data_IF_331621827970
#
_entry.id   IF_331621827970
#
_cell.length_a   1.000
_cell.length_b   1.000
_cell.length_c   1.000
_cell.angle_alpha   90.00
_cell.angle_beta   90.00
_cell.angle_gamma   90.00
#
_symmetry.space_group_name_H-M   'P 1'
#
loop_
_entity.id
_entity.type
_entity.pdbx_description
1 polymer ?
#
# COMPACT_ATOMS: atom_id res chain seq x y z
N UNK A 1 -17.53 2.14 15.30
CA UNK A 1 -17.87 0.54 15.19
C UNK A 1 -16.95 -0.51 15.96
N UNK A 2 -17.12 -0.67 16.75
CA UNK A 2 -16.16 -1.88 17.67
C UNK A 2 -16.76 -2.89 16.24
N UNK A 3 -15.70 -3.25 15.81
CA UNK A 3 -15.56 -4.50 14.69
C UNK A 3 -15.44 -5.57 16.41
N UNK A 4 -16.37 -6.70 16.24
CA UNK A 4 -17.07 -7.20 16.50
C UNK A 4 -15.87 -8.82 16.35
N UNK A 5 -14.66 -8.70 17.35
CA UNK A 5 -13.68 -10.01 17.39
C UNK A 5 -14.34 -11.02 16.83
N UNK A 6 -13.95 -12.07 15.70
CA UNK A 6 -13.94 -13.65 15.04
C UNK A 6 -14.52 -14.40 15.99
N UNK A 7 -15.06 -15.26 16.11
CA UNK A 7 -15.20 -16.18 16.53
C UNK A 7 -14.26 -17.16 16.34
N UNK A 8 -13.33 -17.45 17.41
CA UNK A 8 -12.61 -18.62 17.06
C UNK A 8 -13.47 -20.08 17.16
N UNK A 9 -13.64 -20.58 15.98
CA UNK A 9 -14.16 -22.09 15.81
C UNK A 9 -13.28 -22.90 16.28
N UNK A 10 -12.38 -23.69 17.23
CA UNK A 10 -11.74 -24.91 17.45
C UNK A 10 -12.16 -25.91 16.13
N UNK A 11 -11.55 -26.23 15.17
CA UNK A 11 -11.75 -26.98 14.16
C UNK A 11 -10.63 -27.56 13.52
N UNK A 12 -10.31 -28.98 12.79
CA UNK A 12 -9.17 -29.50 13.01
C UNK A 12 -8.71 -29.12 11.52
N UNK A 13 -7.44 -29.62 11.32
CA UNK A 13 -7.27 -29.85 10.16
C UNK A 13 -6.76 -31.07 9.61
N UNK A 14 -7.54 -31.38 8.87
CA UNK A 14 -7.86 -32.86 7.83
C UNK A 14 -6.67 -32.87 6.87
N UNK A 15 -6.49 -34.41 7.03
CA UNK A 15 -5.71 -34.89 6.00
C UNK A 15 -6.83 -35.33 4.80
N UNK A 16 -6.73 -34.72 3.43
CA UNK A 16 -7.63 -35.35 2.51
C UNK A 16 -6.77 -36.08 1.39
N UNK A 17 -5.52 -36.26 1.24
CA UNK A 17 -4.30 -36.76 0.60
C UNK A 17 -3.26 -36.39 0.91
N UNK A 18 -2.67 -37.82 0.93
CA UNK A 18 -0.99 -37.91 0.64
C UNK A 18 -0.80 -39.64 -0.09
N UNK A 19 0.36 -39.40 -0.80
CA UNK A 19 0.72 -40.74 -1.38
C UNK A 19 1.14 -41.89 -0.09
N UNK A 20 1.93 -41.29 0.56
CA UNK A 20 2.25 -42.37 1.88
C UNK A 20 2.20 -41.38 2.90
N UNK A 21 1.82 -42.31 3.85
CA UNK A 21 1.98 -41.69 5.16
C UNK A 21 2.35 -42.33 6.40
N UNK A 22 3.45 -41.73 7.40
CA UNK A 22 4.38 -42.72 8.08
C UNK A 22 3.72 -42.30 9.42
N UNK A 23 3.60 -43.10 10.83
CA UNK A 23 3.41 -42.64 12.24
C UNK A 23 3.84 -43.41 12.79
N UNK A 24 4.99 -42.95 13.62
CA UNK A 24 5.98 -43.59 14.55
C UNK A 24 5.38 -43.12 16.06
N UNK A 25 4.40 -44.29 16.42
CA UNK A 25 3.57 -44.04 17.84
C UNK A 25 4.47 -44.62 18.79
N UNK A 26 5.78 -44.78 18.67
CA UNK A 26 6.81 -44.72 19.69
C UNK A 26 7.94 -43.85 19.95
N UNK A 27 7.82 -43.16 18.82
CA UNK A 27 9.25 -42.29 19.31
C UNK A 27 8.18 -40.81 18.93
N UNK A 28 7.22 -41.13 18.09
CA UNK A 28 6.43 -39.28 17.77
C UNK A 28 5.17 -40.12 17.93
N UNK A 29 4.50 -39.84 18.96
CA UNK A 29 2.77 -40.61 19.01
C UNK A 29 2.24 -39.74 18.50
N UNK A 30 2.65 -38.39 18.14
CA UNK A 30 1.36 -37.07 18.47
C UNK A 30 1.87 -36.53 16.73
N UNK A 31 2.51 -37.34 15.81
CA UNK A 31 3.16 -36.75 14.30
C UNK A 31 3.00 -37.50 13.35
N UNK A 32 2.23 -37.42 12.21
CA UNK A 32 2.48 -37.75 11.23
C UNK A 32 2.87 -37.37 9.90
N UNK A 33 4.03 -38.08 9.36
CA UNK A 33 4.80 -37.23 8.14
C UNK A 33 3.88 -37.96 6.92
N UNK A 34 3.91 -36.88 6.05
CA UNK A 34 2.92 -37.07 4.59
C UNK A 34 3.81 -37.41 3.91
N UNK A 35 4.11 -37.88 3.00
CA UNK A 35 5.10 -37.63 1.39
C UNK A 35 4.25 -37.82 -0.12
N UNK A 36 4.26 -36.87 -0.79
CA UNK A 36 3.88 -37.13 -2.10
C UNK A 36 2.53 -36.39 -1.96
N UNK A 37 2.22 -35.42 -3.02
CA UNK A 37 0.85 -35.10 -3.26
C UNK A 37 -0.21 -34.52 -2.11
N UNK A 38 0.81 -34.16 -0.81
CA UNK A 38 -0.17 -33.96 0.29
C UNK A 38 -1.42 -32.84 -0.04
N UNK A 39 -2.52 -32.58 0.71
CA UNK A 39 -3.41 -32.02 0.52
C UNK A 39 -4.06 -32.05 1.98
N UNK A 40 -4.34 -30.75 2.50
CA UNK A 40 -4.67 -30.38 3.84
C UNK A 40 -6.17 -29.75 3.28
N UNK A 41 -6.95 -29.52 4.49
CA UNK A 41 -7.89 -28.72 4.93
C UNK A 41 -8.50 -28.20 6.20
N UNK A 42 -8.28 -27.17 6.40
CA UNK A 42 -8.97 -26.42 7.65
C UNK A 42 -10.17 -25.80 7.05
N UNK A 43 -11.71 -25.64 7.54
CA UNK A 43 -12.86 -24.90 7.11
C UNK A 43 -12.83 -24.89 5.05
N UNK A 44 -12.59 -23.27 4.93
CA UNK A 44 -12.47 -23.52 3.87
C UNK A 44 -11.30 -23.16 2.72
N UNK A 45 -10.20 -23.58 3.61
CA UNK A 45 -8.88 -23.14 3.11
C UNK A 45 -8.24 -24.54 2.87
N UNK A 46 -7.82 -24.60 1.93
CA UNK A 46 -7.01 -25.70 1.22
C UNK A 46 -5.57 -25.31 1.68
N UNK A 47 -4.35 -26.27 1.63
CA UNK A 47 -2.93 -26.77 1.27
C UNK A 47 -2.65 -27.85 1.07
N UNK A 48 -1.44 -27.60 -0.29
CA UNK A 48 -0.93 -28.67 -0.97
C UNK A 48 0.77 -28.46 -0.68
N UNK A 49 1.11 -29.48 -0.73
CA UNK A 49 2.61 -29.21 -0.88
C UNK A 49 3.18 -30.56 -1.31
N UNK A 50 4.67 -30.84 -1.00
CA UNK A 50 5.15 -32.37 -1.28
C UNK A 50 5.42 -33.16 -0.41
N UNK A 51 5.57 -32.21 0.78
CA UNK A 51 5.65 -33.45 2.37
C UNK A 51 4.77 -32.32 3.24
N UNK A 52 4.44 -32.92 4.15
CA UNK A 52 4.08 -32.02 5.54
C UNK A 52 4.08 -33.06 6.80
N UNK A 53 4.73 -32.44 7.81
CA UNK A 53 4.26 -32.68 9.33
C UNK A 53 3.15 -32.67 9.95
N UNK A 54 2.00 -33.34 10.32
CA UNK A 54 0.89 -33.05 10.49
C UNK A 54 1.34 -33.60 12.75
N UNK A 55 0.96 -32.44 13.13
CA UNK A 55 0.76 -32.61 14.98
C UNK A 55 -0.22 -32.38 15.33
N UNK A 56 -0.84 -33.53 15.46
CA UNK A 56 -2.01 -33.75 15.93
C UNK A 56 -2.61 -33.52 17.31
N UNK A 57 -1.61 -33.16 18.59
CA UNK A 57 -1.66 -32.58 19.75
C UNK A 57 -2.14 -31.17 19.60
N UNK A 58 -1.07 -30.06 18.76
CA UNK A 58 -1.46 -28.89 18.72
C UNK A 58 -2.04 -28.68 17.08
N UNK A 59 -2.80 -29.18 16.62
CA UNK A 59 -3.77 -29.33 15.33
C UNK A 59 -2.99 -28.47 14.26
N UNK A 60 -1.05 -28.50 14.43
CA UNK A 60 -0.51 -27.63 13.41
C UNK A 60 -0.09 -28.48 12.78
N UNK A 61 0.30 -27.65 11.20
CA UNK A 61 1.30 -28.35 10.23
C UNK A 61 2.40 -27.70 9.89
N UNK A 62 3.63 -28.20 9.51
CA UNK A 62 4.80 -27.82 8.92
C UNK A 62 4.76 -28.61 7.13
N UNK A 63 4.94 -27.91 6.29
CA UNK A 63 4.77 -27.92 4.73
C UNK A 63 5.83 -27.96 4.24
N UNK A 64 6.27 -28.53 3.28
CA UNK A 64 7.56 -28.07 3.07
C UNK A 64 7.54 -28.65 1.36
N UNK A 65 8.09 -27.92 0.22
CA UNK A 65 8.34 -27.24 -1.27
C UNK A 65 6.80 -27.45 -1.91
N UNK A 66 6.57 -26.89 -2.82
CA UNK A 66 6.07 -26.11 -3.54
C UNK A 66 4.58 -25.98 -2.92
N UNK A 67 5.08 -25.20 -1.76
CA UNK A 67 3.53 -25.14 -0.70
C UNK A 67 2.74 -24.43 -1.41
N UNK A 68 1.22 -24.27 -1.37
CA UNK A 68 0.14 -23.75 -2.18
C UNK A 68 -1.02 -23.53 -0.95
N UNK A 69 -1.46 -22.34 -0.68
CA UNK A 69 -2.53 -22.25 0.20
C UNK A 69 -3.90 -21.42 -0.56
N UNK A 70 -4.50 -21.61 -0.39
CA UNK A 70 -5.98 -21.40 -1.04
C UNK A 70 -7.27 -21.44 -0.37
N UNK A 71 -7.78 -20.02 -0.43
CA UNK A 71 -9.19 -19.68 0.61
C UNK A 71 -10.16 -19.17 -0.51
N UNK A 72 -11.57 -20.03 -1.12
CA UNK A 72 -12.52 -19.43 -1.65
C UNK A 72 -11.27 -19.90 -3.15
N UNK A 73 -11.68 -18.90 -3.92
CA UNK A 73 -11.50 -19.02 -5.59
C UNK A 73 -10.78 -17.65 -6.16
N UNK A 74 -10.78 -17.11 -5.24
CA UNK A 74 -9.74 -15.17 -5.32
C UNK A 74 -8.36 -15.37 -4.65
N UNK A 75 -8.39 -15.94 -3.23
CA UNK A 75 -7.02 -16.10 -2.86
C UNK A 75 -5.54 -17.38 -2.58
N UNK A 76 -4.58 -17.15 -3.53
CA UNK A 76 -3.58 -17.94 -3.77
C UNK A 76 -2.31 -17.63 -2.79
N UNK A 77 -1.82 -18.48 -1.83
CA UNK A 77 -0.46 -18.25 -1.16
C UNK A 77 0.35 -19.31 -1.96
N UNK A 78 1.69 -19.24 -2.19
CA UNK A 78 2.85 -19.61 -2.66
C UNK A 78 3.86 -19.45 -1.72
N UNK A 79 4.19 -20.63 -1.77
CA UNK A 79 6.07 -20.50 -0.81
C UNK A 79 7.16 -21.79 -0.54
N UNK A 80 8.01 -21.91 -0.77
CA UNK A 80 8.58 -23.29 -0.48
C UNK A 80 8.59 -23.82 0.97
N UNK A 81 8.07 -23.55 2.20
CA UNK A 81 7.96 -23.64 3.76
C UNK A 81 7.03 -23.39 3.64
N UNK A 82 6.06 -23.91 5.10
CA UNK A 82 4.71 -23.31 5.76
C UNK A 82 4.76 -23.99 7.33
N UNK A 83 4.98 -23.30 8.28
CA UNK A 83 4.38 -23.39 8.94
C UNK A 83 2.42 -22.87 9.60
N UNK A 84 1.88 -23.84 9.64
CA UNK A 84 0.47 -23.69 10.05
C UNK A 84 -0.26 -24.09 11.74
N UNK A 85 -0.82 -22.89 12.05
CA UNK A 85 -1.42 -23.41 13.37
C UNK A 85 -2.65 -23.18 13.60
N UNK A 86 -3.03 -24.50 13.31
CA UNK A 86 -5.13 -24.77 13.65
C UNK A 86 -5.32 -23.85 14.72
N UNK A 87 -4.47 -23.68 15.68
CA UNK A 87 -5.78 -23.22 16.90
C UNK A 87 -5.60 -21.46 16.87
N UNK A 88 -4.43 -21.25 16.50
CA UNK A 88 -4.64 -19.24 16.46
C UNK A 88 -4.75 -19.01 14.45
N UNK A 89 -5.11 -19.89 13.76
CA UNK A 89 -5.43 -19.99 11.98
C UNK A 89 -4.18 -18.95 11.58
N UNK A 90 -3.00 -18.77 12.39
CA UNK A 90 -1.90 -18.00 11.16
C UNK A 90 -0.93 -19.17 10.95
N UNK A 91 -1.02 -18.58 9.55
CA UNK A 91 -0.20 -19.14 8.59
C UNK A 91 1.43 -18.09 8.41
N UNK A 92 2.42 -18.76 8.60
CA UNK A 92 3.58 -18.76 8.44
C UNK A 92 4.39 -19.12 7.06
N UNK A 93 4.84 -18.38 5.59
CA UNK A 93 4.93 -18.71 4.49
C UNK A 93 6.44 -18.22 4.46
N UNK A 94 7.17 -18.74 4.00
CA UNK A 94 8.59 -18.63 4.05
C UNK A 94 9.21 -18.99 2.45
N UNK A 95 9.90 -18.29 1.91
CA UNK A 95 11.09 -18.70 0.83
C UNK A 95 9.99 -18.45 -0.36
N UNK A 96 10.42 -17.52 -1.27
CA UNK A 96 9.81 -17.31 -2.57
C UNK A 96 8.16 -16.67 -2.68
N UNK A 97 8.04 -16.21 -1.63
CA UNK A 97 6.27 -16.08 -1.13
C UNK A 97 5.39 -15.19 -2.00
N UNK A 98 4.74 -15.82 -2.24
CA UNK A 98 3.66 -14.82 -3.69
C UNK A 98 2.15 -14.94 -3.42
N UNK A 99 1.74 -14.00 -2.63
CA UNK A 99 0.32 -13.74 -2.28
C UNK A 99 -0.56 -13.22 -3.80
N UNK A 100 -1.49 -14.21 -4.42
CA UNK A 100 -2.49 -12.91 -5.25
C UNK A 100 -3.85 -13.18 -4.85
N UNK A 101 -4.17 -11.51 -4.57
CA UNK A 101 -5.73 -12.03 -4.24
C UNK A 101 -6.44 -10.83 -5.95
N UNK A 102 -6.57 -11.63 -6.64
CA UNK A 102 -7.41 -11.14 -8.01
C UNK A 102 -5.86 -10.80 -8.91
N UNK A 103 -6.13 -9.16 -8.89
CA UNK A 103 -5.23 -8.69 -9.94
C UNK A 103 -4.43 -7.94 -9.19
N UNK A 104 -3.90 -8.20 -7.38
CA UNK A 104 -3.03 -7.72 -6.93
C UNK A 104 -2.15 -9.03 -6.30
N UNK A 105 -1.17 -8.75 -6.44
CA UNK A 105 0.20 -9.99 -6.29
C UNK A 105 0.91 -8.82 -5.18
N UNK A 106 1.52 -10.10 -4.11
CA UNK A 106 2.08 -9.43 -3.35
C UNK A 106 3.25 -10.22 -2.66
N UNK A 107 4.73 -10.09 -2.66
CA UNK A 107 6.13 -10.43 -3.17
C UNK A 107 6.36 -10.42 -1.74
N UNK A 108 7.60 -11.65 -1.18
CA UNK A 108 8.28 -11.75 -0.54
C UNK A 108 9.25 -12.50 0.28
N UNK A 109 9.94 -12.60 0.71
CA UNK A 109 10.60 -14.04 1.60
C UNK A 109 9.52 -14.28 3.18
N UNK A 110 8.91 -13.29 3.59
CA UNK A 110 8.76 -13.84 4.93
C UNK A 110 7.09 -13.31 4.92
N UNK A 111 6.14 -14.24 4.73
CA UNK A 111 4.58 -13.44 4.95
C UNK A 111 4.10 -14.61 5.83
N UNK A 112 3.39 -13.76 6.85
CA UNK A 112 2.45 -14.24 7.93
C UNK A 112 1.15 -13.75 7.28
N UNK A 113 0.29 -14.73 7.01
CA UNK A 113 -1.45 -14.74 7.36
C UNK A 113 -2.03 -15.14 8.46
N UNK A 114 -2.89 -13.86 8.54
CA UNK A 114 -4.28 -14.65 9.80
C UNK A 114 -5.05 -14.80 9.20
N UNK A 115 -5.66 -15.79 9.62
CA UNK A 115 -7.56 -16.20 8.42
C UNK A 115 -8.55 -15.11 9.28
N UNK A 116 -8.36 -15.25 10.38
CA UNK A 116 -9.09 -15.12 11.31
C UNK A 116 -9.48 -12.78 10.88
N UNK A 117 -8.39 -12.55 10.82
CA UNK A 117 -9.20 -11.39 10.64
C UNK A 117 -8.17 -10.91 8.32
N UNK A 118 -8.33 -11.95 8.29
CA UNK A 118 -7.96 -11.84 6.78
C UNK A 118 -6.82 -10.78 6.44
N UNK A 119 -5.55 -10.76 6.69
CA UNK A 119 -4.76 -9.90 7.01
C UNK A 119 -3.49 -10.93 6.44
N UNK A 120 -2.41 -10.64 5.78
CA UNK A 120 -1.40 -10.94 5.47
C UNK A 120 -0.12 -9.65 6.01
N UNK A 121 0.93 -9.82 6.43
CA UNK A 121 1.93 -9.02 6.56
C UNK A 121 3.01 -9.40 6.89
N UNK A 122 3.90 -8.74 6.45
CA UNK A 122 5.66 -9.01 6.09
C UNK A 122 6.44 -7.99 7.10
N UNK A 123 8.17 -7.84 7.44
CA UNK A 123 8.63 -7.47 7.92
C UNK A 123 10.11 -7.42 7.87
N UNK A 124 10.31 -7.92 6.57
CA UNK A 124 11.56 -8.23 6.09
C UNK A 124 11.52 -7.52 4.37
N UNK A 125 11.14 -6.65 3.98
CA UNK A 125 10.43 -6.35 2.44
C UNK A 125 9.64 -7.13 1.81
N UNK A 126 9.38 -5.83 0.97
CA UNK A 126 7.78 -6.93 0.01
C UNK A 126 7.63 -5.84 -0.98
N UNK A 127 6.74 -6.49 -1.93
CA UNK A 127 6.60 -5.59 -3.19
C UNK A 127 5.02 -6.68 -3.35
N UNK A 128 4.18 -4.97 -3.59
CA UNK A 128 2.52 -5.02 -3.97
C UNK A 128 2.60 -4.39 -5.25
N UNK A 129 2.24 -5.37 -5.63
CA UNK A 129 1.74 -5.16 -7.18
C UNK A 129 -0.12 -4.98 -7.88
N UNK A 130 -0.23 -3.72 -8.01
CA UNK A 130 -1.76 -3.92 -8.12
C UNK A 130 -1.61 -3.14 -9.87
N UNK A 131 -1.83 -3.95 -11.00
CA UNK A 131 -2.22 -2.83 -12.10
C UNK A 131 -0.62 -2.28 -12.60
N UNK A 132 -0.90 -0.97 -12.68
CA UNK A 132 0.43 -0.36 -13.18
C UNK A 132 1.11 -0.05 -12.17
N UNK A 133 0.73 -0.19 -10.66
CA UNK A 133 0.90 0.52 -9.22
C UNK A 133 2.07 -0.73 -8.85
N UNK A 134 3.38 -0.25 -8.80
CA UNK A 134 4.42 -0.98 -7.46
C UNK A 134 4.81 -0.18 -6.59
N UNK A 135 4.25 -1.29 -5.23
CA UNK A 135 4.66 -0.34 -3.63
C UNK A 135 5.62 -1.20 -3.49
N UNK A 136 7.03 -0.74 -3.07
CA UNK A 136 7.79 -1.49 -1.79
C UNK A 136 8.10 -0.62 -0.50
N UNK A 137 8.30 -1.52 0.59
CA UNK A 137 8.55 -0.83 1.94
C UNK A 137 9.53 -2.29 2.62
N UNK A 138 9.77 -1.96 3.88
CA UNK A 138 10.38 -2.43 4.77
C UNK A 138 9.70 -2.99 5.30
N UNK A 139 8.58 -2.75 5.51
CA UNK A 139 7.06 -3.46 6.25
C UNK A 139 6.22 -3.12 5.68
N UNK A 140 4.97 -4.24 5.41
CA UNK A 140 3.37 -4.28 5.23
C UNK A 140 3.06 -4.64 5.38
N UNK A 141 1.07 -4.71 5.44
CA UNK A 141 -0.09 -5.40 5.53
C UNK A 141 -0.69 -4.94 4.72
N UNK A 142 -1.53 -6.38 3.95
CA UNK A 142 -2.59 -6.18 2.92
C UNK A 142 -3.70 -7.19 3.52
N UNK A 143 -5.09 -6.35 3.32
CA UNK A 143 -6.14 -7.31 3.53
C UNK A 143 -6.80 -7.61 2.35
N UNK A 144 -7.41 -8.95 1.85
CA UNK A 144 -7.91 -9.15 1.19
C UNK A 144 -9.19 -8.98 0.83
N UNK A 145 -10.01 -9.00 2.33
CA UNK A 145 -11.49 -8.70 2.25
C UNK A 145 -11.24 -7.22 2.30
N UNK A 146 -10.77 -6.34 2.62
CA UNK A 146 -10.75 -5.01 3.02
C UNK A 146 -10.00 -4.09 1.67
N UNK A 147 -9.48 -4.28 0.90
CA UNK A 147 -8.44 -3.73 0.09
C UNK A 147 -7.53 -3.31 -0.01
N UNK A 148 -7.48 -2.94 1.74
CA UNK A 148 -6.58 -1.54 2.37
C UNK A 148 -5.10 -2.54 2.75
N UNK A 149 -4.22 -1.82 1.89
CA UNK A 149 -2.65 -1.73 2.46
C UNK A 149 -2.06 -0.87 3.36
N UNK A 150 -1.28 -1.33 4.52
CA UNK A 150 -0.18 -0.14 5.06
C UNK A 150 1.36 -0.56 4.74
N UNK A 151 2.00 0.36 4.53
CA UNK A 151 3.26 0.64 4.18
C UNK A 151 4.21 1.20 5.11
N UNK A 152 5.14 0.87 5.77
CA UNK A 152 5.92 1.95 6.54
C UNK A 152 7.57 1.22 6.09
N UNK A 153 8.20 2.25 6.40
CA UNK A 153 9.56 2.27 5.79
C UNK A 153 10.07 2.12 4.90
N UNK A 154 10.92 3.06 3.70
CA UNK A 154 11.16 3.34 2.93
C UNK A 154 10.26 2.92 1.91
N UNK A 155 8.80 3.27 2.10
CA UNK A 155 7.78 2.97 1.04
C UNK A 155 8.21 4.26 -0.50
N UNK A 156 8.00 3.11 -1.17
CA UNK A 156 8.33 3.53 -2.59
C UNK A 156 6.82 3.51 -3.30
N UNK A 157 5.94 3.93 -4.12
CA UNK A 157 5.47 3.92 -4.78
C UNK A 157 5.41 4.10 -6.10
N UNK A 158 5.81 3.22 -7.07
CA UNK A 158 6.22 3.30 -8.88
C UNK A 158 4.69 3.62 -9.42
N UNK A 159 4.76 4.48 -10.31
CA UNK A 159 3.36 4.00 -11.42
C UNK A 159 4.38 4.36 -12.58
N UNK A 160 4.27 4.71 -13.99
CA UNK A 160 4.20 5.14 -15.44
C UNK A 160 4.53 6.44 -15.42
N UNK A 161 3.61 7.25 -14.75
CA UNK A 161 3.43 8.28 -14.63
C UNK A 161 3.70 9.44 -13.57
N UNK A 162 4.40 8.53 -12.37
CA UNK A 162 4.64 9.27 -11.00
C UNK A 162 5.52 8.55 -10.22
N UNK A 163 6.35 8.55 -9.64
CA UNK A 163 6.82 8.19 -8.07
C UNK A 163 6.60 8.84 -7.30
N UNK A 164 6.09 7.76 -6.24
CA UNK A 164 5.79 8.59 -4.47
C UNK A 164 6.57 8.00 -3.85
N UNK A 165 7.48 8.40 -3.12
CA UNK A 165 7.98 8.54 -1.42
C UNK A 165 8.02 8.49 -0.30
N UNK A 166 7.43 7.88 0.30
CA UNK A 166 6.99 7.79 1.76
C UNK A 166 7.28 7.61 3.11
N UNK A 167 7.52 7.40 4.46
CA UNK A 167 8.02 7.18 5.47
C UNK A 167 6.87 6.26 5.73
N UNK A 168 5.14 6.71 5.80
CA UNK A 168 4.27 5.83 6.06
C UNK A 168 2.86 6.29 4.89
N UNK A 169 2.87 5.39 4.24
CA UNK A 169 1.34 4.85 3.16
C UNK A 169 0.07 4.20 3.53
N UNK A 170 -0.55 4.18 3.15
CA UNK A 170 -2.02 3.60 2.64
C UNK A 170 -2.35 3.68 1.70
N UNK A 171 -2.71 2.64 1.24
CA UNK A 171 -3.20 1.97 -0.31
C UNK A 171 -4.09 1.02 -0.48
N UNK A 172 -5.53 1.73 -1.02
CA UNK A 172 -6.07 0.86 -1.10
C UNK A 172 -6.60 0.08 -2.64
N UNK A 173 -6.31 -0.79 -3.20
CA UNK A 173 -6.35 -1.10 -4.66
C UNK A 173 -7.47 -1.77 -5.41
N UNK A 174 -8.85 -0.86 -4.53
CA UNK A 174 -10.12 -1.19 -5.22
C UNK A 174 -10.49 0.40 -5.81
N UNK A 175 -10.64 1.17 -4.67
CA UNK A 175 -10.42 2.59 -5.07
C UNK A 175 -8.86 3.14 -5.56
N UNK A 176 -8.28 2.92 -5.13
CA UNK A 176 -6.53 3.74 -5.96
C UNK A 176 -6.70 4.70 -5.54
N UNK A 177 -6.64 4.76 -4.07
CA UNK A 177 -6.24 6.15 -3.79
C UNK A 177 -5.18 5.50 -2.29
N UNK A 178 -3.73 6.46 -2.57
CA UNK A 178 -3.05 6.25 -1.73
C UNK A 178 -3.24 7.39 -0.78
N UNK A 179 -3.35 7.37 0.85
CA UNK A 179 -3.41 8.51 1.55
C UNK A 179 -1.68 8.39 2.46
N UNK A 180 -1.18 9.58 2.40
CA UNK A 180 -0.01 9.89 2.81
C UNK A 180 -0.32 10.08 4.32
N UNK A 181 0.74 9.79 5.18
CA UNK A 181 0.71 9.66 6.56
C UNK A 181 1.75 10.06 6.91
N UNK A 182 2.50 11.06 6.29
CA UNK A 182 3.80 11.47 6.68
C UNK A 182 4.71 12.46 5.52
N UNK A 183 5.96 12.86 6.14
CA UNK A 183 6.71 13.25 4.72
C UNK A 183 7.11 12.48 3.61
N UNK A 184 6.29 13.44 2.37
CA UNK A 184 6.39 12.21 1.19
C UNK A 184 6.42 13.26 0.42
N UNK A 185 7.26 12.46 -0.73
CA UNK A 185 7.41 13.72 -2.24
C UNK A 185 6.73 12.36 -3.31
N UNK A 186 5.81 13.40 -4.06
CA UNK A 186 5.59 12.83 -5.42
C UNK A 186 5.73 13.66 -6.71
N UNK A 187 6.65 13.05 -7.27
CA UNK A 187 7.22 13.48 -8.80
C UNK A 187 7.06 12.67 -9.81
N UNK A 188 6.50 14.00 -10.69
CA UNK A 188 6.05 13.68 -12.27
C UNK A 188 5.89 14.41 -13.12
N UNK A 189 6.94 14.33 -14.38
CA UNK A 189 7.66 15.09 -15.45
C UNK A 189 8.37 16.00 -14.70
N UNK A 190 7.86 17.23 -14.78
CA UNK A 190 8.28 18.38 -13.68
C UNK A 190 7.80 18.85 -12.95
N UNK A 191 6.70 18.25 -12.00
CA UNK A 191 6.21 18.44 -10.83
C UNK A 191 7.00 17.84 -9.95
N UNK A 192 7.33 18.50 -8.53
CA UNK A 192 7.46 17.77 -7.46
C UNK A 192 6.50 18.02 -6.65
N UNK A 193 5.82 17.68 -5.64
CA UNK A 193 4.83 18.15 -4.75
C UNK A 193 5.69 17.08 -3.25
N UNK A 194 5.45 18.11 -2.82
CA UNK A 194 5.94 17.61 -0.92
C UNK A 194 4.51 17.99 -0.30
N UNK A 195 4.23 16.92 0.63
CA UNK A 195 3.21 17.27 1.51
C UNK A 195 3.20 15.81 2.75
N UNK A 196 3.28 16.47 3.98
CA UNK A 196 2.55 15.44 5.14
C UNK A 196 1.53 14.39 5.51
N UNK A 197 0.62 15.33 4.76
CA UNK A 197 -0.95 14.55 5.25
C UNK A 197 -1.41 14.93 3.36
N UNK A 198 -2.15 13.23 2.79
CA UNK A 198 -3.43 13.96 2.30
C UNK A 198 -3.94 12.74 1.17
N UNK A 199 -4.26 12.86 0.32
CA UNK A 199 -4.87 11.91 -0.50
C UNK A 199 -4.52 12.32 -2.14
N UNK A 200 -3.89 10.45 -3.04
CA UNK A 200 -3.46 10.89 -4.01
C UNK A 200 -4.02 9.52 -4.53
N UNK A 201 -4.95 9.84 -5.82
CA UNK A 201 -5.75 8.53 -6.62
C UNK A 201 -5.12 8.47 -8.11
N UNK A 202 -4.05 7.26 -7.79
CA UNK A 202 -3.55 6.88 -8.88
C UNK A 202 -4.59 6.27 -10.10
N UNK A 203 -5.39 6.92 -10.22
CA UNK A 203 -6.57 6.20 -11.79
C UNK A 203 -6.66 7.80 -11.95
N UNK A 204 -7.66 8.52 -11.06
CA UNK A 204 -7.90 9.98 -11.87
C UNK A 204 -6.73 10.88 -11.72
N UNK A 205 -5.25 10.68 -11.14
CA UNK A 205 -4.37 11.54 -11.65
C UNK A 205 -4.73 12.95 -10.47
N UNK A 206 -5.56 12.69 -9.38
CA UNK A 206 -5.86 13.96 -8.66
C UNK A 206 -5.39 13.75 -7.22
N UNK A 207 -4.60 14.42 -6.88
CA UNK A 207 -4.33 14.84 -5.02
C UNK A 207 -4.93 15.92 -4.55
N UNK A 208 -5.52 15.66 -3.13
CA UNK A 208 -5.90 16.56 -2.44
C UNK A 208 -4.42 16.76 -0.93
N UNK A 209 -4.08 17.75 -1.10
CA UNK A 209 -3.19 17.94 0.19
C UNK A 209 -2.95 19.07 1.02
N UNK A 210 -2.93 18.39 2.17
CA UNK A 210 -3.00 18.68 3.59
C UNK A 210 -1.52 19.87 4.46
N UNK A 211 -2.00 20.40 5.25
CA UNK A 211 -0.95 20.94 6.38
C UNK A 211 0.43 21.60 5.32
N UNK A 212 0.01 22.25 5.11
CA UNK A 212 0.95 23.34 4.60
C UNK A 212 1.99 22.51 3.13
N UNK A 213 0.88 21.97 2.72
CA UNK A 213 1.65 21.53 0.97
C UNK A 213 2.34 22.32 0.09
N UNK A 214 3.39 21.53 -0.52
CA UNK A 214 4.05 22.64 -1.46
C UNK A 214 4.28 22.37 -2.78
N UNK A 215 3.81 22.66 -4.00
CA UNK A 215 4.17 21.89 -5.31
C UNK A 215 5.04 23.09 -6.32
N UNK A 216 5.71 22.47 -6.50
CA UNK A 216 6.97 22.83 -7.72
C UNK A 216 6.94 22.35 -8.85
N UNK A 217 7.30 23.35 -9.77
CA UNK A 217 7.10 23.23 -11.42
C UNK A 217 7.81 24.28 -11.55
N UNK A 218 9.28 23.77 -12.75
CA UNK A 218 10.11 25.07 -13.47
C UNK A 218 10.25 26.03 -12.74
N UNK A 219 10.66 26.39 -11.79
CA UNK A 219 11.04 27.34 -10.88
C UNK A 219 9.91 28.42 -10.36
N UNK A 220 8.94 27.99 -10.19
CA UNK A 220 7.85 28.12 -10.19
C UNK A 220 7.07 26.91 -8.65
N UNK A 221 6.91 27.73 -7.43
CA UNK A 221 6.58 26.91 -6.13
C UNK A 221 5.06 28.20 -5.74
N UNK A 222 4.34 26.76 -5.89
CA UNK A 222 2.99 27.18 -4.48
C UNK A 222 2.82 26.08 -3.10
N UNK A 223 2.61 27.65 -2.53
CA UNK A 223 2.19 26.89 -0.82
C UNK A 223 0.90 27.17 -0.52
N UNK A 224 0.17 26.55 0.23
CA UNK A 224 -0.79 27.14 0.54
C UNK A 224 -1.18 25.34 1.83
N UNK A 225 -2.41 26.52 2.36
CA UNK A 225 -2.57 25.29 3.68
C UNK A 225 -3.52 24.45 3.32
N UNK A 226 -4.03 24.33 2.10
CA UNK A 226 -4.46 22.80 1.44
C UNK A 226 -4.39 23.19 -0.27
N UNK A 227 -4.12 22.60 -0.59
CA UNK A 227 -3.62 21.88 -2.39
C UNK A 227 -4.84 21.29 -3.08
N UNK A 228 -5.08 21.49 -4.10
CA UNK A 228 -5.86 20.61 -5.01
C UNK A 228 -4.95 20.57 -6.30
N UNK A 229 -5.38 19.26 -7.08
CA UNK A 229 -4.61 19.44 -8.24
C UNK A 229 -4.71 18.22 -8.66
N UNK A 230 -5.67 18.27 -10.23
CA UNK A 230 -5.49 17.69 -11.18
C UNK A 230 -4.23 17.24 -12.17
N UNK A 231 -3.71 16.34 -12.39
CA UNK A 231 -2.88 16.42 -13.27
C UNK A 231 -3.20 16.22 -14.88
N UNK A 232 -4.08 15.03 -14.77
CA UNK A 232 -5.01 15.01 -16.41
C UNK A 232 -5.13 16.68 -16.98
N UNK A 233 -5.91 17.59 -16.18
CA UNK A 233 -6.12 18.66 -16.99
C UNK A 233 -5.15 20.08 -16.33
N UNK A 234 -3.90 19.90 -15.91
CA UNK A 234 -3.45 20.64 -15.49
C UNK A 234 -3.46 21.79 -14.71
N UNK A 235 -4.45 21.64 -13.74
CA UNK A 235 -5.43 22.06 -13.08
C UNK A 235 -5.24 22.02 -11.62
N UNK A 236 -4.82 23.45 -10.82
CA UNK A 236 -4.57 23.33 -9.44
C UNK A 236 -4.92 24.30 -8.78
N UNK A 237 -5.41 24.24 -7.34
CA UNK A 237 -6.07 24.78 -6.31
C UNK A 237 -5.53 24.82 -5.45
N UNK A 238 -5.46 26.57 -4.68
CA UNK A 238 -4.88 26.52 -3.44
C UNK A 238 -5.61 26.53 -2.49
N UNK A 239 -5.98 26.57 -0.93
CA UNK A 239 -6.55 27.46 -0.24
C UNK A 239 -5.88 27.86 1.15
N UNK A 240 -6.29 29.34 1.65
CA UNK A 240 -5.41 29.45 2.83
C UNK A 240 -4.14 30.22 2.92
N UNK A 241 -3.45 30.94 3.44
CA UNK A 241 -2.31 31.58 3.06
C UNK A 241 -1.49 31.17 2.47
N UNK A 242 -1.74 31.53 1.10
CA UNK A 242 -1.22 31.01 -0.08
C UNK A 242 0.05 31.87 0.01
N UNK A 243 0.83 31.66 -0.92
CA UNK A 243 2.25 32.15 -1.65
C UNK A 243 2.91 31.20 -3.02
N UNK A 244 2.35 31.94 -3.82
CA UNK A 244 3.00 31.49 -5.03
C UNK A 244 4.37 32.48 -5.56
N UNK A 245 5.30 31.98 -5.93
CA UNK A 245 6.49 32.55 -6.20
C UNK A 245 7.05 31.89 -7.93
N UNK A 246 7.07 32.99 -9.00
CA UNK A 246 8.02 32.80 -10.14
C UNK A 246 9.42 33.10 -9.45
N UNK A 247 10.52 32.42 -9.83
CA UNK A 247 11.79 32.77 -9.89
C UNK A 247 12.55 33.28 -11.12
N UNK A 248 11.66 32.75 -12.50
CA UNK A 248 12.09 33.16 -13.86
C UNK A 248 11.58 34.37 -13.73
N UNK A 249 10.02 34.51 -13.83
CA UNK A 249 9.58 36.03 -14.03
C UNK A 249 9.82 36.94 -12.68
N UNK A 250 10.48 36.61 -11.73
CA UNK A 250 10.17 37.24 -10.63
C UNK A 250 9.67 38.14 -10.07
N UNK A 251 8.59 37.04 -9.88
CA UNK A 251 7.60 37.61 -9.37
C UNK A 251 6.42 36.95 -7.95
N UNK A 252 5.67 37.31 -6.84
CA UNK A 252 5.52 36.61 -6.34
C UNK A 252 3.42 36.95 -6.54
N UNK A 253 2.69 36.46 -5.99
CA UNK A 253 1.52 36.28 -5.60
C UNK A 253 1.16 36.02 -4.56
N UNK A 254 0.26 36.08 -3.66
CA UNK A 254 -0.22 35.55 -2.20
C UNK A 254 -1.45 36.11 -2.30
N UNK A 255 -2.51 35.44 -0.89
CA UNK A 255 -3.48 35.23 -0.86
C UNK A 255 -4.59 34.35 -0.18
N UNK A 256 -5.60 34.03 0.02
CA UNK A 256 -6.58 32.95 0.62
C UNK A 256 -7.02 32.42 -0.21
N UNK A 257 -7.34 32.19 -1.79
CA UNK A 257 -7.81 31.51 -2.87
C UNK A 257 -6.95 31.90 -4.13
N UNK A 258 -6.09 30.61 -4.29
CA UNK A 258 -5.22 30.36 -5.44
C UNK A 258 -5.54 29.45 -6.89
N UNK A 259 -6.16 29.85 -7.90
CA UNK A 259 -6.10 29.25 -9.18
C UNK A 259 -4.68 29.04 -10.43
N UNK A 260 -4.62 27.98 -10.47
CA UNK A 260 -3.52 27.73 -11.75
C UNK A 260 -3.75 26.81 -12.76
N UNK A 261 -3.78 27.25 -13.65
CA UNK A 261 -3.53 26.17 -15.07
C UNK A 261 -2.41 26.13 -15.84
N UNK A 262 -1.92 24.67 -15.64
CA UNK A 262 -0.61 24.69 -16.69
C UNK A 262 -0.62 25.30 -18.09
N UNK A 263 -1.93 24.74 -18.47
CA UNK A 263 -1.96 25.09 -20.16
C UNK A 263 -2.11 26.12 -20.52
N UNK A 264 -2.48 27.35 -19.87
CA UNK A 264 -2.61 28.45 -20.27
C UNK A 264 -1.56 29.34 -19.62
N UNK A 265 -0.55 29.08 -18.56
CA UNK A 265 0.10 29.29 -17.81
C UNK A 265 -0.41 30.92 -17.15
N UNK A 266 -1.53 30.67 -16.25
CA UNK A 266 -2.72 31.78 -15.76
C UNK A 266 -2.54 31.03 -14.48
N UNK A 267 -2.34 32.34 -13.63
CA UNK A 267 -2.84 31.89 -12.21
C UNK A 267 -3.86 33.40 -11.80
N UNK A 268 -4.63 33.36 -10.99
CA UNK A 268 -5.88 34.13 -10.58
C UNK A 268 -5.83 34.01 -8.94
N UNK A 269 -5.58 34.89 -8.00
CA UNK A 269 -5.27 34.91 -6.38
C UNK A 269 -6.82 35.76 -6.09
N UNK A 270 -7.53 35.45 -5.00
CA UNK A 270 -8.65 36.32 -4.50
C UNK A 270 -8.24 36.54 -2.99
N UNK A 271 -8.70 37.10 -2.36
CA UNK A 271 -9.26 37.16 -0.48
C UNK A 271 -7.53 37.27 -0.60
N UNK A 272 -7.68 39.19 0.37
CA UNK A 272 -6.60 39.50 0.70
C UNK A 272 -5.55 39.50 -0.17
N UNK A 273 -6.08 39.29 -1.71
CA UNK A 273 -4.33 38.99 -2.99
C UNK A 273 -3.58 40.35 -2.57
N UNK A 274 -2.22 39.84 -3.33
CA UNK A 274 -1.38 40.80 -3.21
C UNK A 274 -0.25 40.04 -3.99
N UNK A 275 -0.11 40.61 -5.55
CA UNK A 275 0.70 40.63 -6.48
C UNK A 275 2.03 40.99 -6.09
N UNK A 276 2.98 40.70 -6.05
CA UNK A 276 4.61 41.44 -5.88
C UNK A 276 5.63 41.42 -7.42
N UNK A 277 5.72 42.47 -7.97
CA UNK A 277 7.22 42.53 -8.82
C UNK A 277 8.18 43.09 -8.79
N UNK A 278 9.29 42.15 -8.46
CA UNK A 278 10.83 42.42 -8.41
C UNK A 278 11.32 42.41 -9.71
N UNK A 279 11.13 42.33 -10.65
CA UNK A 279 12.12 41.96 -11.91
C UNK A 279 12.99 43.08 -12.23
N UNK A 280 12.71 44.56 -11.61
CA UNK A 280 13.00 45.87 -11.92
C UNK A 280 13.87 46.03 -10.83
N UNK A 281 14.26 45.17 -10.17
CA UNK A 281 15.81 44.91 -9.15
C UNK A 281 15.35 46.30 -7.51
N UNK A 282 14.12 46.91 -7.99
CA UNK A 282 12.94 47.13 -6.74
C UNK A 282 11.47 46.37 -6.96
N UNK A 283 10.65 46.30 -5.75
CA UNK A 283 9.40 45.89 -5.47
C UNK A 283 7.77 46.85 -5.77
N UNK A 284 7.32 46.39 -6.77
CA UNK A 284 6.03 46.81 -6.70
C UNK A 284 4.62 45.97 -6.14
N UNK A 285 4.29 46.20 -5.39
CA UNK A 285 2.85 45.75 -5.16
C UNK A 285 1.64 46.63 -5.64
N UNK A 286 0.97 45.22 -6.03
CA UNK A 286 -1.00 45.63 -6.66
C UNK A 286 -1.36 44.61 -5.51
N UNK A 287 -2.20 45.29 -5.04
CA UNK A 287 -3.27 44.75 -4.45
C UNK A 287 -4.61 44.66 -4.76
N UNK A 288 -5.09 43.75 -5.01
CA UNK A 288 -6.76 42.88 -4.99
C UNK A 288 -7.81 42.40 -4.38
N UNK A 289 -8.62 41.93 -4.46
CA UNK A 289 -9.97 42.32 -3.45
C UNK A 289 -10.39 41.08 -3.66
#
# INVERSE_FOLDING_TARGET
DIKKEPENKKTKVYLLHANQGQADKLARPDVQVLIGNVKLRHDSMYMFCDSALIYEKTNSVEAFSNVRMEQGDTLFIYGDYLYYDGMTQIAQIRENVKMINRNTTLLTDSLNYDRLYDLGYYFEGGTLMDEENVLTSDWGEYSPATKQSVFNHDVKLVNPKFVLTSDTLKYNTFSKIATILGPSNIVSDNNHIYSERGFYNTLSEQAELLDRSILTNEGKKLIGDSLFYDRKVGYGEAFDNIRMTDTINKNMLTGDYCFYNELTDSAFATKRAVAIDYSQGDSLFMHGD
#
